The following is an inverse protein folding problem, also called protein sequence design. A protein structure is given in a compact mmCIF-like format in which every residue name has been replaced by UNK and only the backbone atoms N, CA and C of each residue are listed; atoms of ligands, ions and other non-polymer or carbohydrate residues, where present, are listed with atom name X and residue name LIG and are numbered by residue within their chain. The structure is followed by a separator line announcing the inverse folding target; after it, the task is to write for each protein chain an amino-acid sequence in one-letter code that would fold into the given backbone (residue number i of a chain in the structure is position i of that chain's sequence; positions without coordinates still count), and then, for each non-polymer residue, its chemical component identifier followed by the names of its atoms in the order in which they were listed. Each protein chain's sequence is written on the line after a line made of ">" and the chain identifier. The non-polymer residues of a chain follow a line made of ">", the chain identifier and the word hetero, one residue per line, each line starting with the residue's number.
data_IF_433233418402
#
_entry.id   IF_433233418402
#
_cell.length_a   1.000
_cell.length_b   1.000
_cell.length_c   1.000
_cell.angle_alpha   90.00
_cell.angle_beta   90.00
_cell.angle_gamma   90.00
#
_symmetry.space_group_name_H-M   'P 1'
#
loop_
_entity.id
_entity.type
_entity.pdbx_description
1 polymer ?
#
# COMPACT_ATOMS: atom_id res chain seq x y z
N UNK A 1 11.38 -2.96 6.71
CA UNK A 1 11.58 -3.90 5.42
C UNK A 1 12.81 -3.01 4.33
N UNK A 2 13.29 -4.32 4.01
CA UNK A 2 14.84 -3.50 3.22
C UNK A 2 14.47 -2.79 1.77
N UNK A 3 15.24 -1.84 1.65
CA UNK A 3 15.06 -1.00 0.25
C UNK A 3 14.64 -2.21 -0.88
N UNK A 4 15.10 -3.10 -0.95
CA UNK A 4 15.18 -3.99 -2.30
C UNK A 4 14.24 -4.67 -1.87
N UNK A 5 13.18 -5.11 -1.17
CA UNK A 5 12.03 -5.94 -0.71
C UNK A 5 11.07 -4.59 -1.16
N UNK A 6 10.93 -3.31 -0.24
CA UNK A 6 10.49 -1.77 -0.68
C UNK A 6 10.04 -1.80 -2.02
N UNK A 7 11.23 -1.78 -2.91
CA UNK A 7 11.38 -1.46 -4.67
C UNK A 7 10.34 -2.68 -4.78
N UNK A 8 10.75 -3.57 -4.99
CA UNK A 8 9.85 -4.90 -5.28
C UNK A 8 8.29 -4.89 -5.47
N UNK A 9 8.05 -4.48 -4.26
CA UNK A 9 6.71 -4.61 -3.68
C UNK A 9 5.98 -3.62 -4.67
N UNK A 10 6.31 -2.09 -4.04
CA UNK A 10 6.32 -0.58 -4.85
C UNK A 10 6.06 -0.74 -6.20
N UNK A 11 6.70 -1.21 -6.72
CA UNK A 11 7.09 -1.91 -8.14
C UNK A 11 5.37 -2.52 -9.07
N UNK A 12 4.67 -3.12 -7.93
CA UNK A 12 3.65 -3.23 -8.76
C UNK A 12 2.22 -2.76 -8.70
N UNK A 13 2.51 -1.26 -8.05
CA UNK A 13 1.39 -0.41 -7.92
C UNK A 13 1.58 1.06 -8.15
N UNK A 14 0.34 1.29 -8.81
CA UNK A 14 0.40 2.77 -9.86
C UNK A 14 1.12 4.03 -9.09
N UNK A 15 2.30 4.03 -8.71
CA UNK A 15 3.39 4.81 -7.71
C UNK A 15 3.86 5.63 -8.51
N UNK A 16 3.73 7.27 -8.73
CA UNK A 16 4.79 8.13 -9.34
C UNK A 16 6.02 7.66 -9.64
N UNK A 17 6.98 7.84 -10.61
CA UNK A 17 8.22 7.82 -10.67
C UNK A 17 9.32 8.19 -9.43
N UNK A 18 9.76 8.01 -9.37
CA UNK A 18 11.08 8.02 -7.71
C UNK A 18 11.65 6.82 -7.13
N UNK A 19 12.38 7.71 -6.21
CA UNK A 19 13.11 6.50 -5.26
C UNK A 19 12.25 6.57 -3.95
N UNK A 20 12.24 5.98 -3.53
CA UNK A 20 11.35 5.82 -2.47
C UNK A 20 12.27 4.94 -0.87
N UNK A 21 11.46 5.84 0.44
CA UNK A 21 12.60 5.04 1.54
C UNK A 21 11.66 5.08 2.57
N UNK A 22 11.93 4.36 3.70
CA UNK A 22 10.50 4.10 4.71
C UNK A 22 11.30 5.54 6.09
N UNK A 23 10.77 6.14 6.02
CA UNK A 23 10.56 7.59 7.65
C UNK A 23 9.55 7.07 8.35
N UNK A 24 9.07 5.76 8.40
CA UNK A 24 8.35 5.02 9.89
C UNK A 24 8.07 3.82 9.41
N UNK A 25 7.80 2.98 10.59
CA UNK A 25 7.49 1.50 10.55
C UNK A 25 6.70 1.21 11.59
N UNK A 26 5.68 0.59 12.39
CA UNK A 26 5.14 -0.03 13.16
C UNK A 26 3.81 -1.67 12.95
N UNK A 27 3.52 -1.59 13.83
CA UNK A 27 2.32 -2.51 13.33
C UNK A 27 0.84 -2.27 14.35
N UNK A 28 -0.04 -2.68 13.56
CA UNK A 28 -1.45 -2.66 13.89
C UNK A 28 -1.89 -3.78 14.83
N UNK A 29 -0.84 -4.45 14.99
CA UNK A 29 -1.15 -5.91 16.29
C UNK A 29 0.22 -7.12 15.80
N UNK A 30 -0.31 -7.84 16.08
CA UNK A 30 1.29 -9.15 16.23
C UNK A 30 1.52 -9.25 15.08
N UNK A 31 0.65 -8.97 13.47
CA UNK A 31 1.17 -9.80 12.42
C UNK A 31 1.02 -8.97 11.45
N UNK A 32 -0.48 -7.55 11.69
CA UNK A 32 -0.13 -6.18 10.29
C UNK A 32 0.95 -5.60 10.69
N UNK A 33 2.26 -5.37 9.68
CA UNK A 33 2.65 -3.98 10.06
C UNK A 33 2.14 -3.06 8.85
N UNK A 34 3.38 -1.84 9.44
CA UNK A 34 3.13 -1.03 8.49
C UNK A 34 4.16 -0.13 7.99
N UNK A 35 4.51 0.41 6.74
CA UNK A 35 5.53 1.33 6.50
C UNK A 35 5.23 2.49 5.74
N UNK A 36 5.28 3.77 6.58
CA UNK A 36 5.16 5.09 6.17
C UNK A 36 6.63 5.50 5.01
N UNK A 37 6.20 5.84 3.91
CA UNK A 37 7.17 5.23 2.60
C UNK A 37 6.80 6.95 2.02
N UNK A 38 7.87 7.45 1.81
CA UNK A 38 8.17 8.88 1.08
C UNK A 38 8.57 8.69 0.09
N UNK A 39 8.09 9.03 -1.12
CA UNK A 39 9.13 9.73 -2.34
C UNK A 39 9.75 10.71 -2.18
N UNK A 40 11.27 10.02 -2.82
CA UNK A 40 12.34 10.92 -2.45
C UNK A 40 12.31 12.45 -3.31
N UNK A 41 11.38 12.57 -4.44
CA UNK A 41 11.46 13.75 -5.36
C UNK A 41 10.27 14.41 -5.16
N UNK A 42 8.68 14.23 -4.71
CA UNK A 42 7.38 14.69 -4.44
C UNK A 42 7.69 15.25 -3.04
N UNK A 43 8.33 14.45 -2.13
CA UNK A 43 8.30 14.25 -0.47
C UNK A 43 6.71 13.65 -0.48
N UNK A 44 5.67 13.13 -1.05
CA UNK A 44 4.51 12.41 -0.96
C UNK A 44 4.55 11.46 -0.19
N UNK A 45 4.01 11.22 0.87
CA UNK A 45 3.39 10.48 1.81
C UNK A 45 2.64 9.24 1.37
N UNK A 46 3.11 7.63 1.81
CA UNK A 46 2.45 6.10 1.55
C UNK A 46 1.99 6.23 2.48
N UNK A 47 1.53 5.24 2.98
CA UNK A 47 1.07 4.39 3.97
C UNK A 47 1.05 2.54 3.25
N UNK A 48 2.47 1.43 3.36
CA UNK A 48 2.17 0.50 2.63
C UNK A 48 2.13 -0.50 4.14
N UNK A 49 0.97 -1.36 4.18
CA UNK A 49 0.90 -2.30 4.49
C UNK A 49 1.01 -3.84 4.42
N UNK A 50 0.97 -4.78 5.30
CA UNK A 50 0.93 -5.88 5.16
C UNK A 50 -0.35 -6.53 6.06
N UNK A 51 -1.80 -6.97 4.91
CA UNK A 51 -3.16 -6.97 5.89
C UNK A 51 -3.56 -8.40 5.47
N UNK A 52 -4.54 -8.61 6.24
CA UNK A 52 -5.45 -10.02 6.27
C UNK A 52 -5.85 -9.70 5.45
N UNK A 53 -6.56 -8.89 4.48
CA UNK A 53 -7.44 -8.86 3.52
C UNK A 53 -8.35 -8.50 4.41
N UNK A 54 -8.44 -7.46 5.26
CA UNK A 54 -10.12 -6.96 5.76
C UNK A 54 -11.12 -6.62 4.64
N UNK A 55 -12.22 -7.27 4.40
CA UNK A 55 -13.37 -7.38 3.97
C UNK A 55 -13.55 -6.30 2.55
N UNK A 56 -12.64 -6.24 1.82
CA UNK A 56 -12.82 -5.20 0.75
C UNK A 56 -12.18 -3.58 1.39
N UNK A 57 -11.61 -3.24 0.34
CA UNK A 57 -10.85 -1.67 0.27
C UNK A 57 -11.50 -0.64 1.05
N UNK A 58 -12.46 -0.51 1.77
CA UNK A 58 -13.39 0.10 2.36
C UNK A 58 -13.14 0.12 3.91
N UNK A 59 -13.18 -0.93 4.17
CA UNK A 59 -13.02 -2.06 5.57
C UNK A 59 -11.23 -1.50 5.63
N UNK A 60 -10.32 -2.01 4.94
CA UNK A 60 -8.86 -1.46 5.28
C UNK A 60 -9.10 0.05 5.73
N UNK A 61 -9.61 0.90 4.62
CA UNK A 61 -9.60 2.28 4.87
C UNK A 61 -10.32 2.78 6.12
N UNK A 62 -11.35 1.91 6.51
CA UNK A 62 -12.11 2.51 7.75
C UNK A 62 -11.04 2.02 9.24
N UNK A 63 -10.71 0.44 8.86
CA UNK A 63 -9.61 -0.02 9.87
C UNK A 63 -8.07 1.26 10.12
N UNK A 64 -7.55 1.38 9.46
CA UNK A 64 -6.67 2.39 9.25
C UNK A 64 -6.54 3.84 9.67
N UNK A 65 -8.13 4.25 9.32
CA UNK A 65 -8.46 5.42 9.86
C UNK A 65 -8.26 5.46 11.75
N UNK A 66 -9.07 4.55 12.43
CA UNK A 66 -9.16 3.91 13.87
C UNK A 66 -8.16 3.85 13.56
N UNK A 67 -7.05 3.23 13.76
CA UNK A 67 -5.48 3.63 13.88
C UNK A 67 -4.75 4.95 13.48
N UNK A 68 -5.05 5.86 12.96
CA UNK A 68 -4.63 7.09 13.43
C UNK A 68 -4.31 7.86 11.90
N UNK A 69 -4.13 6.79 10.57
CA UNK A 69 -4.01 6.82 9.39
C UNK A 69 -5.52 7.74 8.86
N UNK A 70 -5.73 8.46 8.70
CA UNK A 70 -6.41 9.59 8.65
C UNK A 70 -6.05 10.40 6.63
N UNK A 71 -7.04 10.36 5.83
CA UNK A 71 -7.08 10.19 4.39
C UNK A 71 -6.20 10.08 3.39
N UNK A 72 -6.47 8.27 3.89
CA UNK A 72 -5.83 7.60 3.17
C UNK A 72 -6.78 7.16 1.50
N UNK A 73 -5.96 6.71 0.54
CA UNK A 73 -6.26 6.51 -0.75
C UNK A 73 -5.72 5.97 -1.24
N UNK A 74 -6.59 4.67 -1.60
CA UNK A 74 -6.00 3.44 -1.88
C UNK A 74 -5.36 3.01 -3.25
N UNK A 75 -3.97 2.98 -3.38
CA UNK A 75 -3.74 3.37 -5.10
C UNK A 75 -3.86 1.50 -5.65
N UNK A 76 -4.01 1.68 -6.75
CA UNK A 76 -4.41 0.01 -7.79
C UNK A 76 -2.89 0.02 -7.87
N UNK A 77 -2.94 -1.68 -8.19
CA UNK A 77 -1.92 -1.97 -9.13
C UNK A 77 -2.11 -1.89 -10.28
N UNK A 78 -0.48 -2.34 -10.88
CA UNK A 78 -0.14 -2.11 -12.14
C UNK A 78 -0.63 -2.77 -13.13
N UNK A 79 -1.88 -2.87 -13.94
CA UNK A 79 -2.46 -3.90 -15.26
C UNK A 79 -1.44 -4.89 -15.41
N UNK A 80 -0.32 -4.45 -15.67
CA UNK A 80 0.74 -4.79 -16.41
C UNK A 80 1.73 -6.08 -15.48
N UNK A 81 1.20 -5.74 -14.49
CA UNK A 81 2.12 -6.47 -13.19
C UNK A 81 0.76 -7.70 -12.52
N UNK A 82 -0.31 -7.71 -12.89
CA UNK A 82 -1.08 -8.87 -12.41
C UNK A 82 -1.21 -10.23 -13.12
N UNK A 83 -1.41 -11.22 -12.09
CA UNK A 83 -0.96 -12.45 -12.48
C UNK A 83 -2.37 -12.99 -13.09
N UNK A 84 -3.83 -12.56 -13.10
CA UNK A 84 -4.78 -12.53 -13.59
C UNK A 84 -5.13 -11.15 -14.26
N UNK A 85 -5.46 -11.34 -15.57
CA UNK A 85 -6.45 -9.71 -15.90
C UNK A 85 -7.35 -9.36 -15.50
N UNK A 86 -7.70 -10.26 -14.49
CA UNK A 86 -9.49 -10.15 -14.40
C UNK A 86 -9.42 -9.94 -13.29
N UNK A 87 -8.14 -9.53 -12.49
CA UNK A 87 -7.64 -9.12 -11.49
C UNK A 87 -8.03 -7.46 -11.22
N UNK A 88 -8.03 -6.66 -12.26
CA UNK A 88 -8.01 -5.48 -12.45
C UNK A 88 -9.50 -4.51 -12.53
N UNK A 89 -10.49 -6.33 -12.31
CA UNK A 89 -12.17 -5.72 -12.13
C UNK A 89 -12.15 -6.00 -10.63
N UNK A 90 -11.70 -7.21 -10.38
CA UNK A 90 -11.78 -7.34 -8.60
C UNK A 90 -11.49 -6.72 -7.68
N UNK A 91 -12.58 -6.41 -7.02
CA UNK A 91 -12.62 -5.84 -5.67
C UNK A 91 -11.24 -5.84 -4.37
N UNK A 92 -10.67 -6.78 -4.32
CA UNK A 92 -10.00 -6.64 -3.62
C UNK A 92 -8.03 -6.90 -4.19
N UNK A 93 -8.47 -7.67 -5.38
CA UNK A 93 -7.23 -8.31 -6.07
C UNK A 93 -6.65 -6.91 -6.86
N UNK A 94 -7.11 -5.54 -7.43
CA UNK A 94 -6.92 -4.91 -7.97
C UNK A 94 -6.26 -3.61 -6.93
N UNK A 95 -6.10 -4.13 -5.46
CA UNK A 95 -5.35 -3.24 -4.84
C UNK A 95 -3.91 -4.29 -3.84
N UNK A 96 -4.27 -5.45 -3.77
CA UNK A 96 -3.33 -6.31 -3.28
C UNK A 96 -2.64 -7.26 -3.99
N UNK A 97 -1.23 -7.32 -3.68
CA UNK A 97 -0.40 -7.72 -3.87
C UNK A 97 0.23 -8.88 -2.95
N UNK A 98 0.00 -10.05 -2.77
CA UNK A 98 0.32 -11.20 -2.06
C UNK A 98 -0.18 -10.32 -0.54
N UNK A 99 0.10 -10.50 -0.02
CA UNK A 99 -0.25 -9.40 1.51
C UNK A 99 -0.21 -8.07 1.63
N UNK A 100 0.41 -7.54 0.57
CA UNK A 100 0.79 -6.09 0.47
C UNK A 100 -0.42 -5.28 0.13
N UNK A 101 -0.62 -4.14 0.57
CA UNK A 101 -1.53 -2.84 -0.26
C UNK A 101 -1.04 -1.71 0.19
N UNK A 102 -1.24 -0.72 -0.42
CA UNK A 102 -0.60 0.64 -0.76
C UNK A 102 -1.53 1.95 -0.79
N UNK A 103 -1.64 2.63 -0.12
CA UNK A 103 -1.93 3.75 0.05
C UNK A 103 -1.71 5.34 0.10
N UNK A 104 -1.89 6.22 -0.30
CA UNK A 104 -1.62 7.39 -0.38
C UNK A 104 -2.18 8.46 0.96
N UNK A 105 -1.45 8.84 1.59
CA UNK A 105 -1.53 9.79 2.90
C UNK A 105 -2.06 11.34 1.72
N UNK A 106 -2.85 11.47 1.87
CA UNK A 106 -3.71 12.85 1.27
C UNK A 106 -3.20 13.86 2.26
N UNK A 107 -2.62 15.42 1.86
CA UNK A 107 -2.20 16.51 2.91
C UNK A 107 -3.48 17.17 2.79
#
# INVERSE_FOLDING_TARGET
>A
MSESRLSDVISRYQMPEGRYSVEGEGSFGESEFFWVIKNQLTNQKYLLVNTYSHHGVEAELEYYREEGFDNLEAIPRRIETLEIASYADDEISKYLFGMYSLFEIKS
#
